data_IF_931601452475
#
_entry.id   IF_931601452475
#
_cell.length_a   1.000
_cell.length_b   1.000
_cell.length_c   1.000
_cell.angle_alpha   90.00
_cell.angle_beta   90.00
_cell.angle_gamma   90.00
#
_symmetry.space_group_name_H-M   'P 1'
#
loop_
_entity.id
_entity.type
_entity.pdbx_description
1 polymer ?
#
# COMPACT_ATOMS: atom_id res chain seq x y z
N UNK A 1 18.89 3.19 7.62
CA UNK A 1 17.47 2.45 6.57
C UNK A 1 16.69 1.41 7.66
N UNK A 2 17.02 0.77 8.47
CA UNK A 2 16.01 -0.15 8.69
C UNK A 2 15.02 0.58 9.94
N UNK A 3 15.23 1.49 10.31
CA UNK A 3 14.28 2.13 11.58
C UNK A 3 12.77 2.83 10.83
N UNK A 4 12.68 3.69 9.26
CA UNK A 4 12.14 3.82 8.87
C UNK A 4 11.07 2.90 8.50
N UNK A 5 11.17 1.84 7.66
CA UNK A 5 10.43 0.86 7.57
C UNK A 5 9.59 0.13 8.66
N UNK A 6 10.63 -0.16 9.57
CA UNK A 6 9.89 -0.60 11.51
C UNK A 6 9.29 0.35 11.55
N UNK A 7 8.91 1.58 12.06
CA UNK A 7 8.51 2.72 12.37
C UNK A 7 7.20 2.97 11.83
N UNK A 8 7.23 2.73 10.34
CA UNK A 8 6.51 2.94 9.63
C UNK A 8 4.70 1.54 9.68
N UNK A 9 5.67 0.61 9.79
CA UNK A 9 5.25 -1.00 10.13
C UNK A 9 4.39 -0.79 11.57
N UNK A 10 4.66 -0.11 12.61
CA UNK A 10 4.10 0.15 14.16
C UNK A 10 3.08 0.54 13.92
N UNK A 11 2.98 2.28 13.33
CA UNK A 11 2.26 3.47 13.10
C UNK A 11 1.37 2.55 12.55
N UNK A 12 0.80 1.34 11.13
CA UNK A 12 0.55 1.37 10.31
C UNK A 12 -0.58 0.19 11.32
N UNK A 13 0.44 -0.65 12.12
CA UNK A 13 -0.26 -1.84 12.36
C UNK A 13 -1.93 -1.74 13.22
N UNK A 14 -1.82 0.10 13.89
CA UNK A 14 -2.62 0.65 14.41
C UNK A 14 -4.21 0.78 13.66
N UNK A 15 -3.90 1.22 12.21
CA UNK A 15 -5.08 1.43 11.88
C UNK A 15 -5.80 0.89 10.51
N UNK A 16 -5.41 -0.48 10.42
CA UNK A 16 -5.67 -1.83 9.13
C UNK A 16 -6.46 -2.58 10.02
N UNK A 17 -7.64 -2.32 10.87
CA UNK A 17 -7.80 -3.42 10.74
C UNK A 17 -9.75 -3.75 10.11
N UNK A 18 -10.12 -2.95 9.30
CA UNK A 18 -11.57 -2.98 8.21
C UNK A 18 -11.01 -2.88 6.93
N UNK A 19 -11.27 -3.79 5.73
CA UNK A 19 -11.18 -3.35 4.44
C UNK A 19 -10.20 -4.55 3.68
N UNK A 20 -10.41 -4.62 2.48
CA UNK A 20 -9.95 -5.32 1.43
C UNK A 20 -8.67 -5.09 1.34
N UNK A 21 -7.86 -5.42 0.48
CA UNK A 21 -6.62 -5.02 -0.08
C UNK A 21 -6.90 -3.86 -1.44
N UNK A 22 -8.02 -3.75 -1.56
CA UNK A 22 -7.70 -2.80 -2.98
C UNK A 22 -8.19 -1.42 -2.09
N UNK A 23 -9.23 -1.76 -1.07
CA UNK A 23 -9.65 -0.62 -0.41
C UNK A 23 -8.34 0.41 0.76
N UNK A 24 -8.03 -0.46 1.25
CA UNK A 24 -6.14 -0.03 1.64
C UNK A 24 -5.62 0.51 0.68
N UNK A 25 -5.72 0.23 -0.65
CA UNK A 25 -4.56 1.10 -1.48
C UNK A 25 -5.18 2.08 -1.94
N UNK A 26 -6.70 2.42 -2.00
CA UNK A 26 -7.48 3.52 -2.71
C UNK A 26 -7.31 4.66 -0.98
N UNK A 27 -7.24 3.87 0.32
CA UNK A 27 -7.19 4.75 1.39
C UNK A 27 -5.62 5.35 1.05
N UNK A 28 -4.47 4.53 0.67
CA UNK A 28 -3.25 4.81 0.76
C UNK A 28 -3.40 5.96 -0.16
N UNK A 29 -3.57 5.56 -0.99
CA UNK A 29 -3.45 6.74 -2.56
C UNK A 29 -4.39 7.87 -2.05
N UNK A 30 -5.59 7.82 -1.48
CA UNK A 30 -6.19 9.28 -1.24
C UNK A 30 -5.57 10.17 -0.06
N UNK A 31 -4.86 9.31 1.02
CA UNK A 31 -4.68 10.01 2.22
C UNK A 31 -2.65 10.63 1.83
N UNK A 32 -2.23 9.32 1.26
CA UNK A 32 -0.97 9.76 1.17
C UNK A 32 -0.44 9.19 -0.36
N UNK A 33 -0.53 10.04 -1.04
CA UNK A 33 -0.36 9.97 -3.04
C UNK A 33 0.99 10.04 -3.18
N UNK A 34 1.96 10.83 -2.27
CA UNK A 34 3.70 10.55 -2.00
C UNK A 34 4.13 9.39 -2.01
N UNK A 35 3.60 8.93 -0.84
CA UNK A 35 3.99 7.03 -0.67
C UNK A 35 3.97 6.39 -2.08
N UNK A 36 2.82 6.36 -3.17
CA UNK A 36 2.79 5.89 -3.87
C UNK A 36 3.51 5.75 -4.95
N UNK A 37 4.21 7.28 -5.33
CA UNK A 37 4.93 7.92 -6.15
C UNK A 37 6.19 7.69 -5.75
N UNK A 38 6.83 7.88 -4.42
CA UNK A 38 8.13 7.50 -3.83
C UNK A 38 8.40 5.90 -3.17
N UNK A 39 7.44 5.07 -3.09
CA UNK A 39 7.81 4.17 -3.01
C UNK A 39 7.63 2.93 -4.09
N UNK A 40 8.34 1.95 -4.15
CA UNK A 40 8.49 0.81 -4.79
C UNK A 40 7.29 -0.19 -4.63
N UNK A 41 6.87 -0.79 -5.41
CA UNK A 41 5.55 -1.62 -6.20
C UNK A 41 5.66 -2.69 -4.78
N UNK A 42 6.93 -3.07 -4.89
CA UNK A 42 7.21 -4.61 -3.85
C UNK A 42 6.90 -3.74 -2.33
N UNK A 43 7.49 -3.06 -2.16
CA UNK A 43 7.08 -2.45 -0.70
C UNK A 43 5.88 -2.13 -0.58
N UNK A 44 5.12 -1.14 -1.51
CA UNK A 44 3.43 -1.34 -1.08
C UNK A 44 2.91 -2.24 -1.35
N UNK A 45 3.47 -3.76 -1.97
CA UNK A 45 2.35 -5.18 -1.68
C UNK A 45 2.81 -5.83 -0.52
N UNK A 46 3.95 -5.51 -0.13
CA UNK A 46 4.37 -6.09 1.17
C UNK A 46 3.75 -5.32 2.19
N UNK A 47 3.44 -3.98 2.25
CA UNK A 47 2.82 -3.76 2.91
C UNK A 47 1.59 -3.58 3.50
N UNK A 48 0.63 -3.37 1.59
CA UNK A 48 -0.65 -4.28 1.71
C UNK A 48 -1.00 -5.71 2.05
N UNK A 49 0.13 -6.52 2.41
CA UNK A 49 0.31 -8.06 2.68
C UNK A 49 -0.54 -8.41 1.77
N UNK A 50 -0.15 -7.98 0.48
CA UNK A 50 -0.39 -8.72 -0.96
C UNK A 50 0.60 -9.34 -1.99
N UNK A 51 0.50 -9.59 -2.58
CA UNK A 51 2.07 -10.03 -4.07
C UNK A 51 1.80 -8.92 -4.38
N UNK A 52 2.80 -8.33 -5.31
CA UNK A 52 3.51 -7.58 -6.10
C UNK A 52 2.62 -7.49 -7.51
N UNK A 53 2.28 -8.88 -7.70
CA UNK A 53 1.52 -9.15 -8.86
C UNK A 53 0.09 -8.62 -9.22
N UNK A 54 -0.76 -9.03 -7.31
CA UNK A 54 -1.53 -8.56 -7.00
C UNK A 54 -1.71 -6.66 -7.22
N UNK A 55 -1.41 -6.58 -6.39
CA UNK A 55 -0.96 -5.03 -6.74
C UNK A 55 -0.73 -4.61 -8.35
N UNK A 56 0.04 -5.10 -9.19
CA UNK A 56 0.14 -4.77 -10.60
C UNK A 56 -0.95 -4.47 -11.25
N UNK A 57 -2.10 -5.82 -11.11
CA UNK A 57 -3.40 -6.23 -11.64
C UNK A 57 -4.12 -5.19 -11.05
N UNK A 58 -4.35 -5.28 -9.84
CA UNK A 58 -4.84 -3.62 -8.83
C UNK A 58 -4.96 -2.60 -9.74
N UNK A 59 -3.81 -1.91 -9.86
CA UNK A 59 -3.47 -0.21 -10.60
C UNK A 59 -3.71 -0.54 -11.83
N UNK A 60 -3.49 -1.66 -12.72
CA UNK A 60 -3.89 -1.69 -14.12
C UNK A 60 -5.30 -1.26 -13.77
N UNK A 61 -6.43 -2.17 -13.44
CA UNK A 61 -8.11 -2.03 -13.21
C UNK A 61 -8.37 -0.98 -12.74
N UNK A 62 -7.60 0.06 -12.02
CA UNK A 62 -8.07 1.43 -11.49
C UNK A 62 -7.35 2.48 -12.91
N UNK A 63 -6.27 1.72 -13.32
CA UNK A 63 -6.37 3.05 -14.64
C UNK A 63 -7.56 2.41 -15.95
N UNK A 64 -8.10 1.92 -16.17
CA UNK A 64 -8.87 1.18 -16.99
C UNK A 64 -10.03 1.66 -16.63
N UNK A 65 -10.72 2.00 -15.61
CA UNK A 65 -11.95 2.41 -15.02
C UNK A 65 -12.36 4.24 -15.06
#
# INVERSE_FOLDING_TARGET
>A
MMAYNQMFFMEFKNSVFMGNARERYLQLLAKRPEIIRHVSLKIIASYLGVTPNYLSNLRRSLATD
#
